data_IF_048271270113
#
_entry.id   IF_048271270113
#
_cell.length_a   1.000
_cell.length_b   1.000
_cell.length_c   1.000
_cell.angle_alpha   90.00
_cell.angle_beta   90.00
_cell.angle_gamma   90.00
#
_symmetry.space_group_name_H-M   'P 1'
#
loop_
_entity.id
_entity.type
_entity.pdbx_description
1 polymer ?
#
# COMPACT_ATOMS: atom_id res chain seq x y z
N UNK A 1 -24.48 17.40 57.00
CA UNK A 1 -24.48 15.92 58.34
C UNK A 1 -23.94 14.30 57.06
N UNK A 2 -22.90 13.87 57.64
CA UNK A 2 -22.28 12.87 57.28
C UNK A 2 -21.81 12.28 55.96
N UNK A 3 -20.30 11.46 55.52
CA UNK A 3 -19.48 11.71 56.44
C UNK A 3 -18.22 11.17 54.88
N UNK A 4 -17.37 11.37 55.03
CA UNK A 4 -15.88 10.73 54.49
C UNK A 4 -15.61 9.28 54.39
N UNK A 5 -14.93 8.60 53.45
CA UNK A 5 -13.91 7.44 53.80
C UNK A 5 -13.10 7.87 53.03
N UNK A 6 -11.53 8.12 52.70
CA UNK A 6 -10.49 7.93 52.44
C UNK A 6 -9.77 6.28 52.44
N UNK A 7 -9.17 6.00 51.62
CA UNK A 7 -8.45 4.89 51.83
C UNK A 7 -7.24 5.32 50.99
N UNK A 8 -6.12 5.03 51.92
CA UNK A 8 -4.27 5.32 51.36
C UNK A 8 -3.81 4.08 51.55
N UNK A 9 -2.90 3.91 50.65
CA UNK A 9 -2.21 2.47 51.13
C UNK A 9 -0.67 3.33 49.78
N UNK A 10 -0.05 3.52 50.41
CA UNK A 10 1.18 3.32 50.79
C UNK A 10 2.20 2.63 50.15
N UNK A 11 2.95 3.29 49.27
CA UNK A 11 4.41 3.21 48.67
C UNK A 11 5.17 2.07 49.65
N UNK A 12 6.30 0.91 48.94
CA UNK A 12 7.40 0.71 49.12
C UNK A 12 8.72 0.40 48.45
N UNK A 13 9.36 1.72 48.61
CA UNK A 13 11.13 1.64 48.35
C UNK A 13 11.70 0.69 49.00
N UNK A 14 12.32 0.03 48.03
CA UNK A 14 14.00 -0.83 48.58
C UNK A 14 15.25 -0.52 48.10
N UNK A 15 15.73 0.18 47.89
CA UNK A 15 17.27 0.44 47.41
C UNK A 15 17.86 -0.75 48.38
N UNK A 16 19.10 -1.64 47.60
CA UNK A 16 20.56 -2.13 48.59
C UNK A 16 21.27 -2.09 47.28
N UNK A 17 22.38 -1.48 47.42
CA UNK A 17 23.83 -1.38 47.37
C UNK A 17 24.58 -2.27 47.68
N UNK A 18 25.93 -2.78 46.70
CA UNK A 18 27.14 -3.22 47.14
C UNK A 18 27.36 -4.99 46.79
N UNK A 19 27.99 -5.02 46.66
CA UNK A 19 30.02 -4.70 45.96
C UNK A 19 30.59 -6.03 45.83
N UNK A 20 31.22 -5.57 44.91
CA UNK A 20 32.56 -6.29 44.51
C UNK A 20 32.82 -8.13 44.70
N UNK A 21 33.53 -8.58 43.36
CA UNK A 21 34.58 -9.65 43.79
C UNK A 21 34.81 -10.40 42.62
N UNK A 22 35.99 -10.69 42.42
CA UNK A 22 36.25 -11.21 41.46
C UNK A 22 36.46 -13.13 41.64
N UNK A 23 36.33 -13.74 41.10
CA UNK A 23 37.29 -14.61 39.89
C UNK A 23 37.22 -15.88 39.43
N UNK A 24 38.01 -16.17 38.04
CA UNK A 24 37.66 -17.43 37.43
C UNK A 24 37.29 -18.75 37.88
N UNK A 25 36.93 -19.82 36.54
CA UNK A 25 37.45 -20.60 36.31
C UNK A 25 36.29 -21.39 35.59
N UNK A 26 37.13 -21.92 34.37
CA UNK A 26 35.93 -22.83 33.86
C UNK A 26 36.36 -24.29 33.82
N UNK A 27 36.48 -25.18 33.76
CA UNK A 27 34.98 -25.66 32.34
C UNK A 27 33.94 -26.82 32.78
N UNK A 28 32.66 -27.40 31.99
CA UNK A 28 32.33 -28.15 31.59
C UNK A 28 31.78 -28.91 30.88
N UNK A 29 31.28 -29.46 29.86
CA UNK A 29 29.73 -29.37 29.13
C UNK A 29 28.87 -30.83 30.03
N UNK A 30 27.84 -30.13 29.82
CA UNK A 30 26.38 -31.26 30.31
C UNK A 30 25.59 -30.89 29.03
N UNK A 31 25.43 -32.07 27.88
CA UNK A 31 24.11 -31.76 26.99
C UNK A 31 22.89 -32.22 28.00
N UNK A 32 21.89 -31.33 27.66
CA UNK A 32 20.61 -31.54 28.00
C UNK A 32 19.08 -31.12 27.04
N UNK A 33 19.02 -32.26 25.98
CA UNK A 33 18.13 -32.00 24.97
C UNK A 33 16.66 -31.56 25.90
N UNK A 34 16.53 -30.21 25.03
CA UNK A 34 14.65 -29.45 25.35
C UNK A 34 14.15 -29.17 24.33
N UNK A 35 12.97 -29.57 23.53
CA UNK A 35 12.64 -29.23 22.29
C UNK A 35 11.74 -28.06 22.68
N UNK A 36 11.94 -26.65 22.20
CA UNK A 36 11.23 -25.58 22.04
C UNK A 36 10.47 -25.37 20.70
N UNK A 37 9.56 -24.75 21.37
CA UNK A 37 8.47 -24.75 19.83
C UNK A 37 9.24 -23.64 19.03
N UNK A 38 9.51 -23.41 17.97
CA UNK A 38 9.74 -21.98 17.07
C UNK A 38 8.68 -21.45 17.06
N UNK A 39 8.26 -20.01 18.07
CA UNK A 39 7.02 -19.47 16.73
C UNK A 39 7.63 -18.76 15.81
N UNK A 40 7.40 -19.13 14.59
CA UNK A 40 7.55 -18.49 13.09
C UNK A 40 7.75 -16.70 13.09
N UNK A 41 9.16 -16.46 13.22
CA UNK A 41 9.31 -14.84 12.85
C UNK A 41 9.31 -14.47 11.68
N UNK A 42 7.98 -13.77 11.62
CA UNK A 42 7.53 -13.40 10.56
C UNK A 42 8.24 -11.74 10.25
N UNK A 43 9.47 -11.69 11.19
CA UNK A 43 10.88 -10.39 10.43
C UNK A 43 11.60 -10.65 10.08
N UNK A 44 11.61 -11.77 9.47
CA UNK A 44 12.90 -12.06 8.95
C UNK A 44 12.47 -12.55 7.39
N UNK A 45 11.43 -12.81 7.20
CA UNK A 45 10.68 -12.60 5.81
C UNK A 45 11.07 -11.34 5.27
N UNK A 46 10.08 -10.53 6.12
CA UNK A 46 10.27 -8.73 5.62
C UNK A 46 11.78 -8.55 4.91
N UNK A 47 12.02 -8.54 6.06
CA UNK A 47 13.78 -8.09 6.39
C UNK A 47 14.28 -8.70 4.54
N UNK A 48 14.36 -9.76 4.43
CA UNK A 48 14.60 -10.78 3.14
C UNK A 48 13.91 -9.91 2.12
N UNK A 49 12.79 -9.65 1.74
CA UNK A 49 12.30 -9.26 0.65
C UNK A 49 13.02 -7.66 0.68
N UNK A 50 13.37 -6.93 1.53
CA UNK A 50 13.74 -5.52 1.91
C UNK A 50 15.21 -5.95 1.06
N UNK A 51 15.68 -6.34 1.11
CA UNK A 51 17.52 -7.20 1.06
C UNK A 51 17.39 -7.55 -0.01
N UNK A 52 16.32 -8.28 -1.23
CA UNK A 52 16.14 -8.46 -2.52
C UNK A 52 15.48 -7.31 -3.83
N UNK A 53 14.72 -6.82 -2.49
CA UNK A 53 14.29 -5.60 -3.75
C UNK A 53 15.37 -4.03 -3.79
N UNK A 54 16.24 -4.11 -2.68
CA UNK A 54 17.27 -3.10 -2.48
C UNK A 54 16.76 -1.56 -2.18
N UNK A 55 15.84 -2.08 -1.15
CA UNK A 55 14.71 -0.55 -0.37
C UNK A 55 15.14 -0.10 0.41
N UNK A 56 15.11 0.91 0.71
CA UNK A 56 15.58 1.60 2.09
C UNK A 56 14.99 1.11 3.31
N UNK A 57 15.53 1.34 4.32
CA UNK A 57 14.53 0.94 5.79
C UNK A 57 13.49 1.72 6.02
N UNK A 58 13.41 2.54 5.44
CA UNK A 58 12.21 3.76 5.85
C UNK A 58 11.20 3.49 4.78
N UNK A 59 10.53 2.06 4.09
CA UNK A 59 10.14 1.84 2.88
C UNK A 59 9.57 0.71 3.43
N UNK A 60 8.02 0.49 4.18
CA UNK A 60 7.13 -0.80 3.99
C UNK A 60 6.18 -1.09 3.15
N UNK A 61 6.48 -2.45 3.00
CA UNK A 61 5.19 -3.09 2.29
C UNK A 61 3.92 -2.49 2.79
N UNK A 62 3.13 -2.56 1.66
CA UNK A 62 1.10 -1.93 1.60
C UNK A 62 1.12 -2.87 0.72
N UNK A 63 0.55 -3.95 1.80
CA UNK A 63 0.10 -5.22 1.19
C UNK A 63 -1.45 -4.59 0.22
N UNK A 64 -1.70 -5.40 -1.17
CA UNK A 64 -2.78 -4.62 -1.58
C UNK A 64 -4.37 -4.81 -1.15
N UNK A 65 -5.01 -4.50 -1.52
CA UNK A 65 -6.85 -5.00 -1.12
C UNK A 65 -7.61 -3.91 -1.80
N UNK A 66 -8.92 -3.83 -1.82
CA UNK A 66 -10.37 -3.41 -1.69
C UNK A 66 -10.32 -2.46 -0.55
N UNK A 67 -10.76 -1.44 -0.77
CA UNK A 67 -11.43 -0.44 0.11
C UNK A 67 -12.80 0.55 -1.29
N UNK A 68 -12.98 1.28 -0.01
CA UNK A 68 -13.75 2.20 -0.21
C UNK A 68 -13.17 3.66 -0.57
N UNK A 69 -12.81 4.23 -1.65
CA UNK A 69 -11.99 5.85 -1.88
C UNK A 69 -13.15 6.61 -1.86
N UNK A 70 -13.27 7.58 -1.17
CA UNK A 70 -13.63 8.61 -1.32
C UNK A 70 -14.56 9.00 0.38
N UNK A 71 -15.77 9.84 0.43
CA UNK A 71 -16.69 9.69 1.73
C UNK A 71 -17.79 9.69 1.47
N UNK A 72 -18.32 8.76 2.46
CA UNK A 72 -19.85 9.34 2.46
C UNK A 72 -20.35 10.49 2.50
N UNK A 73 -21.95 10.06 1.82
CA UNK A 73 -22.66 11.08 1.54
C UNK A 73 -22.80 11.77 3.10
N UNK A 74 -22.99 12.14 4.11
CA UNK A 74 -23.18 11.91 5.78
C UNK A 74 -21.87 12.52 6.11
N UNK A 75 -20.90 12.29 5.93
CA UNK A 75 -19.33 12.89 6.16
C UNK A 75 -19.41 13.88 6.26
N UNK A 76 -18.94 14.78 7.00
CA UNK A 76 -19.09 16.15 7.36
C UNK A 76 -17.82 16.58 6.87
N UNK A 77 -17.98 18.20 6.25
CA UNK A 77 -17.35 19.07 5.56
C UNK A 77 -16.88 18.32 3.70
N UNK A 78 -17.59 17.39 3.28
CA UNK A 78 -17.42 16.25 2.03
C UNK A 78 -17.88 17.13 1.38
N UNK A 79 -16.85 16.98 -0.01
CA UNK A 79 -16.96 17.85 -1.08
C UNK A 79 -17.84 17.15 -2.00
N UNK A 80 -18.19 17.35 -3.32
CA UNK A 80 -19.08 17.00 -4.47
C UNK A 80 -17.84 16.02 -5.26
N UNK A 81 -16.74 16.04 -5.58
CA UNK A 81 -15.75 15.69 -6.09
C UNK A 81 -15.27 14.37 -5.24
N UNK A 82 -15.73 13.70 -3.93
CA UNK A 82 -15.20 12.96 -2.72
C UNK A 82 -16.51 12.15 -3.20
N UNK A 83 -16.91 11.80 -4.55
CA UNK A 83 -17.94 10.38 -4.80
C UNK A 83 -17.31 8.98 -4.10
N UNK A 84 -17.82 8.13 -3.11
CA UNK A 84 -17.79 7.06 -2.82
C UNK A 84 -17.81 6.17 -4.08
N UNK A 85 -16.91 5.32 -4.03
CA UNK A 85 -16.52 3.94 -4.62
C UNK A 85 -15.96 2.86 -4.23
N UNK A 86 -16.24 1.68 -5.28
CA UNK A 86 -14.71 0.95 -4.61
C UNK A 86 -13.27 0.52 -5.39
N UNK A 87 -12.60 0.75 -4.60
CA UNK A 87 -11.28 0.58 -5.85
C UNK A 87 -10.48 -0.37 -5.04
N UNK A 88 -9.82 -1.30 -5.88
CA UNK A 88 -8.58 -2.55 -5.47
C UNK A 88 -7.46 -1.90 -5.84
N UNK A 89 -6.31 -1.81 -4.63
CA UNK A 89 -4.98 -1.16 -5.31
C UNK A 89 -3.75 -2.55 -4.72
N UNK A 90 -3.19 -2.73 -5.90
CA UNK A 90 -2.19 -3.80 -5.82
C UNK A 90 -0.93 -3.26 -4.89
N UNK A 91 0.30 -4.56 -4.39
CA UNK A 91 0.75 -4.44 -3.43
C UNK A 91 1.88 -3.15 -3.76
N UNK A 92 2.01 -2.86 -3.35
CA UNK A 92 3.34 -1.61 -3.40
C UNK A 92 4.28 -1.32 -1.98
N UNK A 93 5.37 -0.69 -2.35
CA UNK A 93 6.05 -0.15 -1.26
C UNK A 93 5.75 1.48 -1.00
N UNK A 94 5.96 1.74 0.16
CA UNK A 94 5.65 3.22 0.73
C UNK A 94 6.55 3.75 1.52
N UNK A 95 7.17 4.99 1.14
CA UNK A 95 8.27 5.18 2.63
C UNK A 95 6.97 5.57 3.64
N UNK A 96 7.67 5.61 4.84
CA UNK A 96 6.59 5.68 5.95
C UNK A 96 7.15 7.05 6.59
N UNK A 97 7.68 8.18 6.18
CA UNK A 97 8.09 9.44 5.93
C UNK A 97 7.90 9.85 4.79
N UNK A 98 7.23 11.59 4.96
CA UNK A 98 7.19 12.59 3.90
C UNK A 98 9.39 12.36 3.47
N UNK A 99 9.75 12.73 2.36
CA UNK A 99 10.82 13.27 1.80
C UNK A 99 11.47 14.33 2.72
N UNK A 100 12.59 14.19 3.35
CA UNK A 100 13.87 15.11 4.26
C UNK A 100 13.90 16.13 3.08
N UNK A 101 14.32 17.34 3.66
CA UNK A 101 15.39 18.20 3.34
C UNK A 101 16.66 17.52 3.04
N UNK A 102 17.34 17.13 3.88
CA UNK A 102 18.39 16.35 3.49
C UNK A 102 18.46 14.97 2.55
N UNK A 103 17.23 14.54 2.24
CA UNK A 103 17.57 13.44 1.23
C UNK A 103 17.72 14.13 0.09
N UNK A 104 16.23 15.44 -0.17
CA UNK A 104 16.49 15.92 -1.47
C UNK A 104 17.44 16.85 -1.79
N UNK A 105 18.30 17.50 -0.59
CA UNK A 105 19.08 17.92 -1.12
C UNK A 105 20.13 17.22 -1.63
N UNK A 106 20.66 15.94 -1.17
CA UNK A 106 21.18 15.21 -1.71
C UNK A 106 21.46 14.40 -2.87
N UNK A 107 20.19 14.88 -2.99
CA UNK A 107 19.80 14.28 -4.79
C UNK A 107 19.65 15.20 -5.66
N UNK A 108 19.31 16.48 -5.13
CA UNK A 108 19.29 17.45 -6.47
C UNK A 108 20.09 18.86 -5.94
N UNK A 109 20.91 18.49 -5.19
CA UNK A 109 22.09 19.42 -4.88
C UNK A 109 21.01 20.51 -4.57
N UNK A 110 20.21 20.83 -4.04
CA UNK A 110 19.50 22.49 -3.82
C UNK A 110 18.49 22.10 -2.96
N UNK A 111 18.00 23.02 -1.87
CA UNK A 111 17.10 23.14 -0.61
C UNK A 111 15.99 23.98 -1.66
N UNK A 112 14.71 23.99 -1.73
CA UNK A 112 13.79 25.05 -2.27
C UNK A 112 13.06 25.15 -1.10
N UNK A 113 13.04 24.53 0.22
CA UNK A 113 11.89 24.78 1.00
C UNK A 113 12.11 25.93 1.95
N UNK A 114 11.04 26.56 2.39
CA UNK A 114 10.81 27.78 2.68
C UNK A 114 11.34 27.84 4.58
N UNK A 115 11.13 26.32 5.06
CA UNK A 115 11.58 26.24 6.42
C UNK A 115 12.89 25.56 6.16
N UNK A 116 13.77 25.54 7.38
CA UNK A 116 15.19 24.83 7.01
C UNK A 116 15.46 23.65 8.50
N UNK A 117 15.75 22.44 8.01
CA UNK A 117 16.15 21.93 8.82
C UNK A 117 16.18 20.28 8.14
N UNK A 118 17.55 19.35 8.46
CA UNK A 118 17.42 18.36 7.79
C UNK A 118 16.21 17.18 7.96
N UNK A 119 15.64 17.28 8.87
CA UNK A 119 14.13 16.19 9.59
C UNK A 119 13.01 16.96 9.20
N UNK A 120 12.97 18.27 8.34
CA UNK A 120 12.04 18.79 7.93
C UNK A 120 11.05 18.13 6.19
N UNK A 121 10.10 17.92 5.66
CA UNK A 121 10.35 17.64 5.27
C UNK A 121 10.28 18.52 3.95
N UNK A 122 10.71 18.20 2.70
CA UNK A 122 10.80 18.93 1.56
C UNK A 122 9.53 19.30 1.01
N UNK A 123 9.69 21.43 1.24
CA UNK A 123 8.19 21.52 0.60
C UNK A 123 8.29 22.61 -1.07
N UNK A 124 7.81 23.48 -1.20
CA UNK A 124 7.73 24.17 -2.34
C UNK A 124 8.46 23.74 -3.77
N UNK A 125 7.97 22.53 -3.74
CA UNK A 125 8.45 21.84 -4.74
C UNK A 125 7.61 21.87 -5.95
N UNK A 126 7.62 21.65 -7.31
CA UNK A 126 6.40 21.14 -8.26
C UNK A 126 6.12 20.22 -8.18
N UNK A 127 5.09 19.27 -8.73
CA UNK A 127 4.99 18.56 -9.33
C UNK A 127 6.06 17.28 -10.21
N UNK A 128 6.43 18.42 -11.25
CA UNK A 128 7.39 17.74 -12.32
C UNK A 128 8.99 18.29 -11.76
N UNK A 129 9.25 18.77 -10.46
CA UNK A 129 10.32 18.16 -9.93
C UNK A 129 10.13 17.10 -8.88
N UNK A 130 9.27 16.90 -8.02
CA UNK A 130 8.67 15.70 -7.91
C UNK A 130 9.27 14.33 -8.79
N UNK A 131 8.55 14.09 -10.02
CA UNK A 131 8.62 13.49 -11.31
C UNK A 131 10.35 13.65 -11.39
N UNK A 132 11.13 14.34 -11.21
CA UNK A 132 12.58 14.56 -11.50
C UNK A 132 13.64 14.24 -10.97
N UNK A 133 12.92 14.10 -9.74
CA UNK A 133 13.50 13.81 -8.26
C UNK A 133 13.19 12.36 -7.98
N UNK A 134 12.31 11.50 -8.15
CA UNK A 134 12.19 10.40 -8.42
C UNK A 134 13.03 9.25 -9.61
N UNK A 135 13.02 10.19 -10.57
CA UNK A 135 14.14 9.53 -11.62
C UNK A 135 15.75 9.59 -11.45
N UNK A 136 16.12 11.00 -10.64
CA UNK A 136 17.22 10.87 -10.23
C UNK A 136 17.60 9.94 -8.74
N UNK A 137 16.32 9.89 -8.22
CA UNK A 137 17.25 8.80 -7.15
C UNK A 137 17.28 7.27 -7.41
N UNK A 138 16.36 7.13 -8.27
CA UNK A 138 16.27 6.02 -9.16
C UNK A 138 17.33 5.28 -10.02
N UNK A 139 18.11 6.17 -10.93
CA UNK A 139 19.24 6.74 -11.38
C UNK A 139 20.46 6.35 -10.39
N UNK A 140 20.49 7.17 -9.57
CA UNK A 140 21.88 6.98 -8.46
C UNK A 140 21.78 5.42 -7.88
N UNK A 141 20.70 5.19 -7.54
CA UNK A 141 20.36 3.67 -7.04
C UNK A 141 20.70 2.55 -7.93
N UNK A 142 20.99 2.75 -9.27
CA UNK A 142 21.06 1.48 -10.00
C UNK A 142 19.49 1.31 -10.69
N UNK A 143 18.51 1.93 -10.54
CA UNK A 143 17.14 1.41 -10.63
C UNK A 143 17.05 1.91 -11.86
N UNK A 144 15.63 1.36 -12.38
CA UNK A 144 15.05 1.83 -13.95
C UNK A 144 14.33 3.21 -13.34
N UNK A 145 14.65 4.71 -13.97
CA UNK A 145 13.69 5.19 -14.18
C UNK A 145 12.02 5.36 -14.61
N UNK A 146 10.92 5.35 -13.78
CA UNK A 146 9.45 5.48 -14.63
C UNK A 146 9.40 6.61 -14.70
N UNK A 147 9.67 7.21 -15.15
CA UNK A 147 8.91 8.35 -15.70
C UNK A 147 9.63 8.60 -17.26
N UNK A 148 9.59 9.29 -18.32
CA UNK A 148 9.98 9.74 -19.43
C UNK A 148 9.45 10.89 -19.49
N UNK A 149 10.12 11.81 -19.53
CA UNK A 149 9.93 13.46 -19.75
C UNK A 149 10.69 14.22 -20.65
N UNK A 150 9.53 14.40 -21.33
CA UNK A 150 9.96 15.35 -22.59
C UNK A 150 9.02 16.52 -22.39
N UNK A 151 9.79 17.67 -22.06
CA UNK A 151 9.45 19.01 -21.59
C UNK A 151 8.42 19.05 -20.43
N UNK A 152 7.36 19.33 -21.11
CA UNK A 152 5.95 19.04 -19.90
C UNK A 152 5.73 18.48 -19.54
N UNK A 153 5.95 16.96 -21.16
CA UNK A 153 5.11 15.76 -21.11
C UNK A 153 6.05 14.62 -20.47
N UNK A 154 5.11 14.12 -19.33
CA UNK A 154 5.51 13.33 -18.80
C UNK A 154 4.94 12.03 -18.65
N UNK A 155 5.25 10.83 -18.98
CA UNK A 155 4.42 9.55 -18.73
C UNK A 155 5.30 8.55 -18.03
N UNK A 156 4.25 7.36 -17.98
CA UNK A 156 4.98 6.57 -16.63
C UNK A 156 4.81 5.13 -17.22
N UNK A 157 6.29 4.62 -17.48
CA UNK A 157 6.52 3.04 -17.27
C UNK A 157 6.33 2.60 -16.19
N UNK A 158 4.93 1.96 -16.20
CA UNK A 158 4.53 0.94 -14.69
C UNK A 158 5.41 -0.75 -14.50
N UNK A 159 6.39 -0.80 -15.81
CA UNK A 159 7.04 -2.10 -15.83
C UNK A 159 8.30 -1.54 -14.78
N UNK A 160 9.09 -0.36 -14.66
CA UNK A 160 9.94 0.06 -14.41
C UNK A 160 9.73 -0.11 -12.72
N UNK A 161 11.20 -0.25 -12.03
CA UNK A 161 11.28 -0.57 -10.45
C UNK A 161 12.30 0.37 -9.79
N UNK A 162 11.73 1.71 -10.38
CA UNK A 162 12.32 2.89 -9.75
C UNK A 162 11.63 3.65 -9.05
N UNK A 163 11.57 4.80 -8.29
CA UNK A 163 11.28 5.52 -7.64
C UNK A 163 10.12 6.26 -8.09
N UNK A 164 9.14 6.60 -7.47
CA UNK A 164 7.88 7.29 -8.46
C UNK A 164 6.48 8.11 -7.06
N UNK A 165 5.82 8.87 -7.61
CA UNK A 165 4.93 9.37 -6.73
C UNK A 165 3.77 8.01 -6.41
N UNK A 166 3.21 8.08 -5.44
CA UNK A 166 1.92 7.61 -5.51
C UNK A 166 0.49 7.47 -6.20
N UNK A 167 -0.29 6.63 -6.51
CA UNK A 167 -1.52 7.26 -7.12
C UNK A 167 -2.24 7.96 -6.04
N UNK A 168 -3.29 8.58 -6.40
CA UNK A 168 -4.10 9.26 -5.11
C UNK A 168 -5.04 8.34 -4.77
N UNK A 169 -5.00 6.84 -5.58
CA UNK A 169 -5.96 5.62 -4.80
C UNK A 169 -4.80 4.43 -3.65
N UNK A 170 -3.41 4.60 -4.13
CA UNK A 170 -2.82 4.21 -3.08
C UNK A 170 -2.43 5.25 -1.83
N UNK A 171 -2.32 6.39 -2.36
CA UNK A 171 -2.03 7.31 -1.09
C UNK A 171 -3.34 7.44 0.10
N UNK A 172 -4.96 7.71 -0.44
CA UNK A 172 -5.69 7.46 0.17
C UNK A 172 -5.55 5.91 1.05
N UNK A 173 -5.45 4.62 0.27
CA UNK A 173 -5.40 3.37 1.15
C UNK A 173 -4.47 3.58 1.95
N UNK A 174 -4.03 4.17 2.02
CA UNK A 174 -2.27 3.84 2.61
C UNK A 174 -2.87 5.14 3.77
N UNK A 175 -2.90 6.05 3.87
CA UNK A 175 -3.65 7.15 4.64
C UNK A 175 -4.74 6.65 5.60
N UNK A 176 -5.63 5.78 5.05
CA UNK A 176 -6.46 4.97 5.63
C UNK A 176 -6.47 3.86 6.67
N UNK A 177 -5.45 3.07 6.25
CA UNK A 177 -4.73 1.98 6.87
C UNK A 177 -5.68 0.86 7.96
N UNK A 178 -6.76 0.65 6.55
CA UNK A 178 -7.98 0.13 7.26
C UNK A 178 -9.39 0.62 7.88
N UNK A 179 -9.07 2.09 8.28
CA UNK A 179 -10.36 2.81 8.67
C UNK A 179 -10.88 2.87 7.83
N UNK A 180 -12.65 3.71 8.01
CA UNK A 180 -13.29 4.33 7.23
C UNK A 180 -13.91 5.37 7.51
N UNK A 181 -13.19 5.83 8.78
CA UNK A 181 -13.64 7.71 9.03
C UNK A 181 -12.94 8.17 8.37
N UNK A 182 -13.33 9.78 9.01
CA UNK A 182 -12.18 11.16 7.91
C UNK A 182 -11.36 11.40 8.11
N UNK A 183 -10.35 10.43 9.21
CA UNK A 183 -9.20 9.96 9.67
C UNK A 183 -8.88 8.47 9.92
N UNK A 184 -7.50 8.19 10.05
CA UNK A 184 -6.89 7.55 10.36
C UNK A 184 -6.53 7.36 11.51
N UNK A 185 -7.02 8.18 12.53
CA UNK A 185 -7.19 8.03 14.07
C UNK A 185 -8.33 7.91 14.76
N UNK A 186 -9.78 9.11 13.81
CA UNK A 186 -10.77 8.56 14.47
C UNK A 186 -11.82 9.39 13.45
N UNK A 187 -12.99 10.05 13.95
CA UNK A 187 -13.42 11.34 13.68
C UNK A 187 -13.64 12.40 13.60
N UNK A 188 -11.94 12.55 14.58
CA UNK A 188 -12.04 14.14 14.18
C UNK A 188 -10.00 13.82 14.86
N UNK A 189 -9.46 15.01 14.94
CA UNK A 189 -8.29 15.11 14.76
C UNK A 189 -7.65 16.48 15.21
N UNK A 190 -6.90 15.98 16.14
CA UNK A 190 -6.04 17.03 16.94
C UNK A 190 -4.81 17.77 16.77
N UNK A 191 -4.32 18.63 17.34
CA UNK A 191 -2.52 19.47 17.10
C UNK A 191 -1.63 18.60 17.57
N UNK A 192 -2.36 17.47 18.85
CA UNK A 192 -1.49 16.32 19.07
C UNK A 192 -1.26 15.01 18.22
N UNK A 193 -2.19 15.27 17.57
CA UNK A 193 -1.84 14.46 16.63
C UNK A 193 -1.59 14.12 14.98
N UNK A 194 -1.31 15.60 14.90
CA UNK A 194 -0.70 16.02 13.68
C UNK A 194 -0.49 17.52 13.65
N UNK A 195 0.27 18.06 12.53
CA UNK A 195 0.47 19.50 12.21
C UNK A 195 -0.40 20.25 11.30
N UNK A 196 -1.29 21.06 12.05
CA UNK A 196 -2.01 21.55 11.22
C UNK A 196 -2.26 22.85 11.47
N UNK A 197 -3.35 23.86 11.00
CA UNK A 197 -4.01 25.57 11.49
C UNK A 197 -4.88 24.68 12.81
N UNK A 198 -4.55 24.66 14.19
CA UNK A 198 -5.07 23.58 14.92
C UNK A 198 -5.76 24.47 16.19
N UNK A 199 -5.78 25.73 16.05
CA UNK A 199 -6.93 26.88 16.58
C UNK A 199 -8.02 26.51 16.30
N UNK A 200 -8.40 25.74 14.92
CA UNK A 200 -9.64 25.18 14.98
C UNK A 200 -9.97 23.84 14.73
N UNK A 201 -10.07 23.20 15.78
CA UNK A 201 -10.91 21.83 15.61
C UNK A 201 -11.60 21.45 14.79
N UNK A 202 -11.89 20.51 13.86
CA UNK A 202 -12.66 19.97 13.29
C UNK A 202 -14.35 20.32 13.50
N UNK A 203 -14.63 20.11 14.05
CA UNK A 203 -16.04 19.68 14.87
C UNK A 203 -16.83 21.15 14.94
N UNK A 204 -15.95 22.30 15.16
CA UNK A 204 -16.34 23.52 15.40
C UNK A 204 -16.27 24.56 14.26
N UNK A 205 -15.21 24.31 13.25
CA UNK A 205 -14.89 24.76 11.98
C UNK A 205 -16.38 25.48 11.20
N UNK A 206 -17.55 24.75 11.50
CA UNK A 206 -18.62 24.96 10.93
C UNK A 206 -19.03 26.55 11.28
N UNK A 207 -18.73 27.16 12.59
CA UNK A 207 -19.15 27.83 13.44
C UNK A 207 -18.16 29.07 13.61
N UNK A 208 -17.40 28.89 13.34
CA UNK A 208 -15.53 30.03 13.32
C UNK A 208 -16.42 31.35 12.25
N UNK A 209 -16.76 30.71 11.16
CA UNK A 209 -17.14 31.65 9.93
C UNK A 209 -18.60 32.51 10.38
N UNK A 210 -19.32 31.95 10.67
CA UNK A 210 -21.05 32.52 10.99
C UNK A 210 -21.30 32.94 11.78
N UNK A 211 -20.17 32.85 13.28
CA UNK A 211 -20.51 33.61 14.91
C UNK A 211 -19.33 34.68 15.26
N UNK A 212 -18.41 34.80 14.54
CA UNK A 212 -17.08 35.80 14.61
C UNK A 212 -16.83 35.51 16.06
N UNK A 213 -16.22 34.45 16.56
CA UNK A 213 -15.90 34.24 17.63
C UNK A 213 -14.69 33.94 17.46
N UNK A 214 -13.49 35.02 17.58
CA UNK A 214 -12.29 34.20 17.42
C UNK A 214 -11.55 33.88 18.87
N UNK A 215 -12.60 33.05 19.88
CA UNK A 215 -11.96 33.14 21.65
C UNK A 215 -11.85 31.70 21.53
N UNK A 216 -12.30 30.43 20.57
CA UNK A 216 -12.38 29.06 20.47
C UNK A 216 -10.94 28.45 19.73
N UNK A 217 -10.07 29.15 20.16
CA UNK A 217 -8.28 28.84 19.64
C UNK A 217 -8.10 27.55 20.69
N UNK A 218 -8.21 26.12 20.26
CA UNK A 218 -8.36 25.29 21.15
C UNK A 218 -7.07 24.29 21.25
N UNK A 219 -6.63 24.54 20.20
CA UNK A 219 -5.07 23.41 19.75
C UNK A 219 -3.79 24.56 19.17
N UNK A 220 -2.72 24.07 19.29
CA UNK A 220 -1.66 24.68 18.66
C UNK A 220 -1.31 24.73 17.25
N UNK A 221 -1.18 25.69 16.98
CA UNK A 221 -0.86 25.97 15.48
C UNK A 221 0.58 26.52 15.46
N UNK A 222 1.52 25.81 14.97
CA UNK A 222 3.37 25.75 14.91
C UNK A 222 3.56 26.90 13.44
N UNK A 223 2.92 26.87 12.72
CA UNK A 223 3.16 27.95 11.81
C UNK A 223 3.95 27.53 10.72
N UNK A 224 4.66 26.42 10.88
CA UNK A 224 6.15 26.00 10.35
C UNK A 224 5.76 24.25 10.10
N UNK A 225 6.46 23.93 9.58
CA UNK A 225 6.63 22.51 9.22
C UNK A 225 7.15 21.52 10.84
N UNK A 226 6.99 20.32 10.88
CA UNK A 226 8.05 19.59 11.98
C UNK A 226 8.40 18.28 11.21
N UNK A 227 9.77 17.84 12.33
CA UNK A 227 10.09 16.70 11.96
C UNK A 227 9.18 15.50 11.24
N UNK A 228 9.27 14.77 10.54
CA UNK A 228 8.76 14.12 9.35
C UNK A 228 8.24 12.53 10.24
N UNK A 229 8.87 12.20 11.51
CA UNK A 229 8.66 11.34 12.61
C UNK A 229 7.98 12.01 14.31
N UNK A 230 7.30 13.57 13.79
CA UNK A 230 6.68 14.34 14.87
C UNK A 230 5.61 13.77 15.72
N UNK A 231 4.87 12.69 14.93
CA UNK A 231 3.72 12.24 15.62
C UNK A 231 3.67 10.77 15.69
N UNK A 232 2.73 10.38 16.02
CA UNK A 232 2.88 9.10 16.08
C UNK A 232 2.34 8.03 13.97
N UNK A 233 2.56 7.03 14.35
CA UNK A 233 2.61 6.61 12.80
C UNK A 233 0.73 6.27 12.99
N UNK A 234 0.25 5.74 11.59
CA UNK A 234 -0.99 4.74 11.55
C UNK A 234 -0.78 3.58 11.40
N UNK A 235 -1.64 2.96 11.61
CA UNK A 235 -1.88 1.26 11.72
C UNK A 235 -0.87 0.59 10.86
N UNK A 236 -0.16 1.01 9.42
CA UNK A 236 0.85 0.61 8.60
C UNK A 236 2.17 0.97 8.83
N UNK A 237 1.99 1.81 10.01
CA UNK A 237 3.46 2.28 10.14
C UNK A 237 3.60 3.46 9.70
N UNK A 238 2.66 4.34 8.56
CA UNK A 238 2.99 5.35 8.30
C UNK A 238 2.91 7.06 9.15
N UNK A 239 3.60 7.73 8.88
CA UNK A 239 4.13 8.93 9.87
C UNK A 239 2.95 10.30 8.82
N UNK A 240 2.36 10.80 9.12
CA UNK A 240 1.91 12.52 8.81
C UNK A 240 0.97 12.34 7.41
N UNK A 241 0.26 11.40 7.81
CA UNK A 241 -0.22 10.86 6.56
C UNK A 241 -1.75 12.44 6.12
N UNK A 242 -1.82 12.50 7.66
CA UNK A 242 -3.07 13.94 8.01
C UNK A 242 -2.08 15.13 8.36
N UNK A 243 -2.00 16.55 7.68
CA UNK A 243 -1.28 17.58 7.96
C UNK A 243 0.09 17.86 7.68
N UNK A 244 1.26 18.24 8.30
CA UNK A 244 2.54 18.76 8.27
C UNK A 244 2.74 19.41 6.23
N UNK A 245 2.95 18.50 5.51
CA UNK A 245 2.87 19.09 4.32
C UNK A 245 1.83 18.14 3.43
N UNK A 246 1.28 18.70 2.32
CA UNK A 246 0.23 18.09 1.23
C UNK A 246 1.31 17.37 0.33
N UNK A 247 0.91 16.16 -0.07
CA UNK A 247 1.87 15.63 -0.81
C UNK A 247 1.16 15.04 -2.21
N UNK A 248 1.58 15.69 -3.48
CA UNK A 248 2.10 15.17 -4.84
C UNK A 248 1.96 13.19 -4.89
N UNK A 249 0.60 13.33 -5.66
CA UNK A 249 -0.07 12.28 -6.32
C UNK A 249 0.31 12.20 -7.85
N UNK A 250 0.63 10.45 -8.44
CA UNK A 250 0.67 10.94 -9.76
C UNK A 250 -0.72 11.42 -10.29
N UNK A 251 -2.11 11.68 -10.36
CA UNK A 251 -3.02 11.82 -10.97
C UNK A 251 -3.03 13.26 -11.42
N UNK A 252 -3.73 13.14 -12.21
CA UNK A 252 -4.33 14.36 -12.79
C UNK A 252 -6.09 14.73 -11.93
N UNK A 253 -6.57 15.67 -11.54
CA UNK A 253 -7.66 16.12 -11.23
C UNK A 253 -8.27 15.94 -11.78
N UNK A 254 -9.37 14.77 -11.78
CA UNK A 254 -10.93 14.68 -12.55
C UNK A 254 -11.59 14.24 -11.69
N UNK A 255 -13.23 13.51 -12.18
CA UNK A 255 -13.63 13.06 -11.47
C UNK A 255 -13.46 11.35 -11.63
N UNK A 256 -13.72 10.58 -10.42
CA UNK A 256 -14.04 9.40 -10.24
C UNK A 256 -14.07 8.78 -11.28
N UNK A 257 -13.91 7.92 -11.89
CA UNK A 257 -14.56 6.45 -12.22
C UNK A 257 -15.60 5.91 -12.17
N UNK A 258 -16.90 5.87 -12.62
CA UNK A 258 -17.63 5.02 -11.99
C UNK A 258 -17.71 3.28 -12.05
N UNK A 259 -18.16 2.79 -10.76
CA UNK A 259 -18.29 1.75 -10.97
C UNK A 259 -16.68 1.13 -9.78
N UNK A 260 -16.60 -0.11 -10.00
CA UNK A 260 -15.11 -0.66 -9.17
C UNK A 260 -14.07 -0.27 -10.30
N UNK A 261 -13.10 0.39 -9.47
CA UNK A 261 -11.43 0.72 -9.91
C UNK A 261 -10.07 -0.44 -9.81
N UNK A 262 -9.38 -0.62 -10.94
CA UNK A 262 -8.50 -1.58 -10.31
C UNK A 262 -6.98 -0.13 -10.56
N UNK A 263 -6.21 -0.39 -9.87
CA UNK A 263 -4.95 0.45 -9.63
C UNK A 263 -5.11 1.80 -10.64
N UNK A 264 -6.01 2.70 -10.70
CA UNK A 264 -6.67 3.76 -10.92
C UNK A 264 -5.08 4.71 -11.09
N UNK A 265 -5.15 5.45 -11.97
CA UNK A 265 -4.15 6.66 -12.39
C UNK A 265 -4.78 7.95 -12.19
N UNK A 266 -6.04 8.34 -12.48
CA UNK A 266 -7.13 9.65 -12.45
C UNK A 266 -7.41 9.65 -13.64
N UNK A 267 -7.75 11.12 -14.50
CA UNK A 267 -8.08 11.14 -15.30
C UNK A 267 -6.63 11.28 -16.57
N UNK A 268 -7.02 10.96 -17.49
CA UNK A 268 -6.07 10.53 -18.78
C UNK A 268 -5.03 11.92 -18.69
N UNK A 269 -6.04 12.88 -19.09
CA UNK A 269 -5.63 14.57 -19.03
C UNK A 269 -6.43 15.35 -17.89
N UNK A 270 -5.07 16.13 -18.41
CA UNK A 270 -5.51 17.53 -16.69
C UNK A 270 -4.69 19.02 -17.71
N UNK A 271 -4.99 19.65 -16.34
CA UNK A 271 -4.48 20.75 -16.49
C UNK A 271 -3.81 21.33 -14.38
N UNK A 272 -4.43 20.44 -13.50
CA UNK A 272 -4.22 20.50 -12.22
C UNK A 272 -3.49 18.98 -11.73
N UNK A 273 -2.86 18.92 -10.76
CA UNK A 273 -2.63 17.32 -10.10
C UNK A 273 -2.99 17.70 -8.73
N UNK A 274 -3.27 16.73 -8.23
CA UNK A 274 -3.55 15.69 -7.18
C UNK A 274 -2.97 15.90 -6.29
N UNK A 275 -3.07 17.03 -4.94
CA UNK A 275 -2.13 16.90 -3.56
C UNK A 275 -2.92 16.58 -2.41
N UNK A 276 -2.62 15.64 -1.69
CA UNK A 276 -3.44 14.50 -0.50
C UNK A 276 -2.71 15.41 0.83
N UNK A 277 -3.62 14.96 2.10
CA UNK A 277 -3.38 15.34 3.48
C UNK A 277 -3.61 16.45 4.09
N UNK A 278 -3.37 17.67 3.07
CA UNK A 278 -3.31 19.14 3.47
C UNK A 278 -1.70 19.56 4.49
N UNK A 279 -1.43 20.62 4.58
CA UNK A 279 -0.38 20.67 5.36
C UNK A 279 -0.56 21.64 6.62
N UNK A 280 0.78 22.17 6.80
CA UNK A 280 0.70 22.73 8.21
C UNK A 280 -0.17 23.88 8.87
N UNK A 281 -0.13 24.62 7.94
CA UNK A 281 -1.95 25.89 7.75
C UNK A 281 -3.21 25.63 7.22
N UNK A 282 -3.07 24.65 7.10
CA UNK A 282 -4.40 23.88 6.38
C UNK A 282 -5.44 23.54 7.60
N UNK A 283 -7.04 23.87 7.27
CA UNK A 283 -7.74 23.41 8.41
C UNK A 283 -8.11 21.76 7.95
N UNK A 284 -8.51 21.38 9.34
CA UNK A 284 -9.05 20.07 9.82
C UNK A 284 -9.68 19.13 8.71
N UNK A 285 -10.65 20.24 8.01
CA UNK A 285 -11.51 19.23 7.27
C UNK A 285 -10.44 19.39 5.74
N UNK A 286 -9.36 19.78 5.56
CA UNK A 286 -8.78 19.50 4.37
C UNK A 286 -7.40 18.30 4.71
N UNK A 287 -7.52 17.78 5.24
CA UNK A 287 -7.13 17.03 5.94
C UNK A 287 -7.58 15.44 6.19
N UNK A 288 -8.42 15.60 5.80
CA UNK A 288 -9.55 14.13 6.00
C UNK A 288 -9.00 13.04 4.50
N UNK A 289 -9.06 11.71 4.70
CA UNK A 289 -8.49 10.86 4.40
C UNK A 289 -9.11 11.08 2.79
N UNK A 290 -9.98 11.33 2.60
CA UNK A 290 -10.77 11.35 1.26
C UNK A 290 -10.40 13.29 0.61
N UNK A 291 -10.08 13.98 1.50
CA UNK A 291 -10.13 15.13 1.06
C UNK A 291 -9.32 15.40 -0.20
N UNK A 292 -9.50 16.40 -1.18
CA UNK A 292 -8.57 16.32 -2.76
C UNK A 292 -8.28 17.78 -3.10
N UNK A 293 -7.32 18.05 -2.90
CA UNK A 293 -6.41 19.33 -3.22
C UNK A 293 -5.54 19.79 -4.49
N UNK A 294 -5.75 20.40 -4.87
CA UNK A 294 -4.83 20.57 -6.67
C UNK A 294 -4.33 21.81 -6.59
N UNK A 295 -3.20 21.56 -7.53
CA UNK A 295 -2.19 22.88 -7.98
C UNK A 295 -2.00 22.51 -9.24
N UNK A 296 -1.31 23.74 -10.10
CA UNK A 296 -0.39 23.40 -11.32
C UNK A 296 0.73 22.68 -11.39
N UNK A 297 0.75 21.90 -12.49
CA UNK A 297 2.22 20.85 -12.06
C UNK A 297 3.17 21.51 -12.22
N UNK A 298 3.52 22.58 -12.75
CA UNK A 298 4.89 23.13 -12.39
C UNK A 298 4.90 24.56 -11.73
N UNK A 299 4.21 23.92 -10.52
CA UNK A 299 3.74 25.45 -9.36
C UNK A 299 4.47 24.24 -7.69
N UNK A 300 4.92 24.99 -7.25
CA UNK A 300 5.50 24.56 -5.70
C UNK A 300 4.50 25.51 -4.56
N UNK A 301 4.64 24.73 -3.37
CA UNK A 301 4.17 25.95 -1.95
C UNK A 301 5.06 25.00 -0.93
N UNK A 302 4.89 26.02 -0.18
CA UNK A 302 5.66 25.88 1.06
C UNK A 302 4.82 25.23 1.98
N UNK A 303 3.67 24.50 1.47
CA UNK A 303 3.03 23.30 2.56
C UNK A 303 2.57 22.12 1.94
N UNK A 304 3.19 21.78 0.79
CA UNK A 304 3.36 21.02 -0.34
C UNK A 304 4.96 19.94 -0.15
N UNK A 305 4.84 18.76 -0.43
CA UNK A 305 5.80 18.05 -0.32
C UNK A 305 5.83 16.87 -1.65
N UNK A 306 5.83 15.65 -1.28
CA UNK A 306 6.39 14.26 -1.56
C UNK A 306 6.25 12.90 -0.28
N UNK A 307 6.03 12.11 -0.40
CA UNK A 307 6.09 11.06 -0.40
C UNK A 307 6.59 9.97 -1.60
N UNK A 308 7.73 8.39 -1.32
CA UNK A 308 7.72 7.95 -2.47
C UNK A 308 7.19 6.88 -2.12
N UNK A 309 6.84 6.27 -3.60
CA UNK A 309 6.52 4.55 -3.92
C UNK A 309 7.45 3.89 -4.56
N UNK A 310 7.30 2.89 -4.62
CA UNK A 310 8.21 2.29 -5.71
C UNK A 310 6.87 0.52 -5.90
N UNK A 311 7.08 -0.02 -6.73
CA UNK A 311 6.24 -0.85 -7.43
C UNK A 311 6.58 -1.89 -6.56
N UNK A 312 5.77 -2.86 -5.89
CA UNK A 312 5.98 -4.35 -5.34
C UNK A 312 6.48 -5.37 -6.44
N UNK A 313 7.67 -5.72 -6.74
CA UNK A 313 8.10 -6.24 -7.21
C UNK A 313 7.61 -7.78 -7.27
N UNK A 314 6.20 -8.29 -8.04
CA UNK A 314 5.77 -9.52 -8.12
C UNK A 314 7.25 -10.34 -8.63
N UNK A 315 7.80 -11.46 -7.35
CA UNK A 315 9.10 -12.39 -8.00
C UNK A 315 9.09 -13.20 -9.21
N UNK A 316 9.06 -12.00 -10.30
CA UNK A 316 9.62 -12.58 -11.57
C UNK A 316 10.80 -11.21 -11.94
N UNK A 317 11.58 -11.03 -11.05
CA UNK A 317 12.61 -9.96 -12.14
C UNK A 317 13.58 -11.23 -12.79
N UNK A 318 13.47 -10.70 -14.21
CA UNK A 318 14.39 -11.21 -15.41
C UNK A 318 15.41 -10.24 -15.60
N UNK A 319 16.48 -10.32 -14.75
CA UNK A 319 17.63 -9.42 -15.24
C UNK A 319 18.07 -9.73 -16.33
N UNK A 320 18.38 -9.13 -17.59
CA UNK A 320 19.36 -9.37 -18.88
C UNK A 320 20.73 -9.02 -17.80
N UNK A 321 21.83 -9.72 -17.43
CA UNK A 321 22.43 -9.30 -17.64
C UNK A 321 23.51 -10.35 -18.04
N UNK A 322 24.66 -9.50 -19.16
CA UNK A 322 25.59 -10.34 -19.49
C UNK A 322 26.84 -10.85 -18.57
N UNK A 323 26.80 -11.78 -18.09
CA UNK A 323 28.16 -12.63 -18.29
C UNK A 323 28.19 -14.09 -17.63
N UNK A 324 28.60 -14.92 -17.99
CA UNK A 324 28.74 -16.31 -18.11
C UNK A 324 29.40 -16.98 -16.47
N UNK A 325 28.33 -17.55 -15.35
CA UNK A 325 29.20 -18.56 -15.13
C UNK A 325 28.29 -19.48 -15.01
N UNK A 326 27.84 -20.94 -14.91
CA UNK A 326 27.32 -22.24 -15.03
C UNK A 326 26.94 -22.32 -13.22
N UNK A 327 25.82 -21.97 -12.66
CA UNK A 327 25.51 -23.81 -11.43
C UNK A 327 24.43 -23.90 -11.43
N UNK A 328 24.40 -25.05 -11.73
CA UNK A 328 22.85 -25.48 -12.04
C UNK A 328 21.70 -25.58 -11.23
N UNK A 329 20.82 -24.54 -11.60
CA UNK A 329 19.74 -24.60 -10.77
C UNK A 329 18.08 -25.50 -11.77
N UNK A 330 18.22 -26.00 -11.05
CA UNK A 330 16.87 -26.97 -11.49
C UNK A 330 15.90 -26.28 -12.51
N UNK A 331 15.59 -26.43 -14.05
CA UNK A 331 14.62 -25.72 -14.84
C UNK A 331 13.15 -26.04 -14.15
N UNK A 332 12.61 -25.46 -13.57
CA UNK A 332 11.66 -25.60 -12.95
C UNK A 332 10.55 -25.40 -14.00
N UNK A 333 9.43 -26.52 -13.89
CA UNK A 333 8.77 -26.30 -15.15
C UNK A 333 6.99 -25.59 -14.66
N UNK A 334 6.71 -24.85 -15.92
CA UNK A 334 5.59 -23.88 -15.58
C UNK A 334 4.29 -24.50 -16.30
N UNK A 335 3.15 -24.53 -15.16
CA UNK A 335 1.74 -25.11 -16.22
C UNK A 335 1.17 -23.87 -15.50
N UNK A 336 0.21 -23.05 -16.42
CA UNK A 336 -1.14 -22.01 -17.08
C UNK A 336 -2.16 -23.15 -16.60
N UNK A 337 -2.97 -23.24 -15.33
CA UNK A 337 -3.86 -24.14 -15.19
C UNK A 337 -5.19 -23.00 -15.14
N UNK A 338 -6.39 -23.19 -15.82
CA UNK A 338 -7.31 -22.12 -15.71
C UNK A 338 -8.89 -22.57 -16.51
N UNK A 339 -9.63 -22.27 -15.39
CA UNK A 339 -11.17 -22.29 -15.60
C UNK A 339 -11.62 -21.14 -16.33
N UNK A 340 -12.46 -20.99 -17.82
CA UNK A 340 -12.96 -20.02 -18.00
C UNK A 340 -14.64 -20.30 -18.67
N UNK A 341 -15.53 -19.95 -18.76
CA UNK A 341 -16.87 -19.42 -18.63
C UNK A 341 -17.09 -18.70 -20.18
N UNK A 342 -16.55 -17.58 -20.03
CA UNK A 342 -16.86 -16.47 -21.40
C UNK A 342 -15.91 -16.04 -21.57
N UNK A 343 -14.42 -17.15 -21.76
CA UNK A 343 -13.54 -16.78 -22.35
C UNK A 343 -11.99 -15.45 -21.87
N UNK A 344 -12.59 -14.70 -20.79
CA UNK A 344 -11.85 -13.92 -20.50
C UNK A 344 -10.33 -14.60 -19.80
N UNK A 345 -10.54 -15.16 -18.56
CA UNK A 345 -9.43 -16.00 -18.12
C UNK A 345 -8.74 -16.84 -19.43
N UNK A 346 -9.50 -17.34 -20.38
CA UNK A 346 -8.36 -18.18 -21.09
C UNK A 346 -8.08 -16.99 -22.27
N UNK A 347 -8.48 -16.03 -22.56
CA UNK A 347 -7.68 -15.02 -23.02
C UNK A 347 -6.26 -14.97 -22.61
N UNK A 348 -6.34 -14.15 -21.50
CA UNK A 348 -5.37 -13.81 -20.17
C UNK A 348 -4.06 -15.27 -20.08
N UNK A 349 -5.00 -16.39 -20.09
CA UNK A 349 -4.34 -17.37 -19.78
C UNK A 349 -2.89 -17.80 -21.10
N UNK A 350 -3.91 -17.67 -22.38
CA UNK A 350 -3.20 -17.34 -23.91
C UNK A 350 -1.69 -16.82 -24.16
N UNK A 351 -2.75 -15.36 -23.79
CA UNK A 351 -1.37 -14.13 -23.38
C UNK A 351 -0.05 -14.34 -22.52
N UNK A 352 -0.12 -15.18 -21.48
CA UNK A 352 0.71 -15.45 -20.41
C UNK A 352 1.50 -16.59 -21.27
N UNK A 353 0.86 -17.79 -21.74
CA UNK A 353 1.39 -18.69 -22.60
C UNK A 353 2.36 -18.21 -23.70
N UNK A 354 2.09 -17.15 -24.80
CA UNK A 354 2.68 -16.79 -25.52
C UNK A 354 3.42 -16.17 -25.34
N UNK A 355 3.95 -15.37 -23.74
CA UNK A 355 4.91 -14.55 -23.30
C UNK A 355 5.80 -15.54 -22.73
N UNK A 356 5.72 -16.59 -22.03
CA UNK A 356 6.44 -17.29 -21.47
C UNK A 356 6.41 -18.78 -21.90
N UNK A 357 6.39 -19.20 -22.94
CA UNK A 357 6.28 -20.83 -22.88
C UNK A 357 5.94 -21.81 -22.69
N UNK A 358 5.18 -21.30 -21.64
CA UNK A 358 4.80 -22.12 -20.24
C UNK A 358 3.72 -23.22 -20.71
N UNK A 359 3.68 -24.34 -20.07
CA UNK A 359 2.09 -25.36 -20.39
C UNK A 359 1.09 -24.79 -20.30
N UNK A 360 0.15 -25.26 -21.08
CA UNK A 360 -1.39 -24.85 -20.89
C UNK A 360 -2.55 -25.49 -20.52
N UNK A 361 -3.25 -25.55 -19.62
CA UNK A 361 -3.68 -26.61 -19.35
C UNK A 361 -5.46 -25.61 -19.06
N UNK A 362 -6.90 -26.11 -19.66
CA UNK A 362 -7.97 -25.50 -19.44
C UNK A 362 -8.38 -26.51 -18.75
N UNK A 363 -8.98 -26.09 -17.35
CA UNK A 363 -9.82 -27.30 -16.51
C UNK A 363 -11.44 -27.39 -16.94
N UNK A 364 -12.14 -28.22 -17.51
CA UNK A 364 -12.86 -28.21 -18.41
C UNK A 364 -13.76 -29.55 -17.27
N UNK A 365 -15.49 -29.54 -17.44
CA UNK A 365 -16.34 -30.58 -16.51
C UNK A 365 -16.66 -31.23 -17.20
N UNK A 366 -17.42 -32.46 -16.64
CA UNK A 366 -17.91 -33.33 -17.07
C UNK A 366 -19.08 -33.14 -17.81
N UNK A 367 -19.83 -32.59 -16.84
CA UNK A 367 -20.86 -31.93 -17.36
C UNK A 367 -20.84 -30.12 -17.05
N UNK A 368 -20.74 -29.38 -18.14
CA UNK A 368 -20.26 -27.91 -18.35
C UNK A 368 -21.78 -27.12 -17.68
N UNK A 369 -21.07 -25.86 -17.25
CA UNK A 369 -22.14 -24.96 -16.45
C UNK A 369 -22.70 -24.56 -17.92
N UNK A 370 -24.18 -23.85 -17.85
CA UNK A 370 -24.97 -23.30 -18.58
C UNK A 370 -24.32 -22.34 -19.49
N UNK A 371 -24.40 -22.09 -21.07
CA UNK A 371 -24.15 -21.25 -21.61
C UNK A 371 -24.96 -19.81 -21.53
N UNK A 372 -26.27 -19.51 -20.90
CA UNK A 372 -27.03 -18.87 -20.42
C UNK A 372 -26.72 -17.94 -19.38
N UNK A 373 -26.18 -16.61 -19.40
CA UNK A 373 -25.90 -15.91 -18.06
C UNK A 373 -26.68 -15.72 -16.97
N UNK A 374 -28.12 -15.95 -17.19
CA UNK A 374 -28.34 -15.85 -15.43
C UNK A 374 -28.97 -17.23 -15.04
N UNK A 375 -28.50 -18.47 -15.97
CA UNK A 375 -28.70 -19.54 -15.31
C UNK A 375 -27.58 -20.36 -15.08
N UNK A 376 -26.03 -19.67 -15.31
CA UNK A 376 -24.37 -19.83 -14.68
C UNK A 376 -24.98 -19.13 -13.18
N UNK A 377 -25.81 -17.78 -13.38
CA UNK A 377 -25.34 -17.37 -12.10
C UNK A 377 -25.73 -18.08 -11.03
N UNK A 378 -27.18 -18.92 -11.31
CA UNK A 378 -27.92 -19.43 -10.10
C UNK A 378 -27.03 -21.20 -10.18
N UNK A 379 -26.87 -21.39 -10.96
CA UNK A 379 -25.75 -22.91 -10.64
C UNK A 379 -24.79 -22.52 -10.04
N UNK A 380 -23.58 -21.51 -10.28
CA UNK A 380 -22.82 -20.76 -9.73
C UNK A 380 -22.86 -21.13 -8.27
N UNK A 381 -23.99 -20.32 -7.85
CA UNK A 381 -24.12 -19.97 -6.61
C UNK A 381 -24.85 -21.05 -5.66
N UNK A 382 -25.47 -22.11 -7.09
CA UNK A 382 -25.71 -23.23 -6.08
C UNK A 382 -24.51 -23.82 -5.55
N UNK A 383 -23.77 -24.32 -6.45
CA UNK A 383 -22.55 -24.84 -6.33
C UNK A 383 -21.61 -24.59 -5.06
N UNK A 384 -21.44 -23.18 -5.33
CA UNK A 384 -20.87 -22.95 -4.35
C UNK A 384 -21.71 -22.46 -2.39
N UNK A 385 -22.48 -22.43 -2.51
CA UNK A 385 -23.87 -23.13 -1.36
C UNK A 385 -23.69 -24.21 -0.74
N UNK A 386 -23.66 -25.23 -1.34
CA UNK A 386 -23.45 -26.72 -1.49
C UNK A 386 -21.88 -27.37 -1.36
N UNK A 387 -21.02 -26.39 -1.44
CA UNK A 387 -19.60 -26.80 -1.52
C UNK A 387 -19.20 -27.81 -2.27
N UNK A 388 -19.94 -27.89 -3.78
CA UNK A 388 -19.62 -28.79 -4.78
C UNK A 388 -18.53 -29.04 -5.16
N UNK A 389 -18.01 -30.46 -5.53
CA UNK A 389 -16.93 -30.99 -6.26
C UNK A 389 -17.18 -31.17 -7.82
N UNK A 390 -17.15 -29.82 -8.76
CA UNK A 390 -18.08 -30.29 -10.33
C UNK A 390 -17.13 -31.84 -10.78
N UNK A 391 -16.89 -32.86 -11.68
CA UNK A 391 -16.13 -33.87 -11.60
C UNK A 391 -15.60 -32.99 -13.07
N UNK A 392 -14.31 -33.22 -13.04
CA UNK A 392 -13.11 -32.70 -13.93
C UNK A 392 -13.20 -33.79 -14.94
N UNK A 393 -13.40 -33.11 -16.67
CA UNK A 393 -13.62 -33.77 -17.43
C UNK A 393 -12.02 -34.31 -18.30
N UNK A 394 -10.73 -33.59 -18.15
CA UNK A 394 -9.60 -33.46 -18.13
C UNK A 394 -8.80 -33.66 -16.77
N UNK A 395 -7.36 -34.38 -17.26
CA UNK A 395 -6.56 -34.63 -16.23
C UNK A 395 -5.00 -34.48 -16.21
N UNK A 396 -4.05 -33.82 -16.00
CA UNK A 396 -3.13 -33.96 -15.79
C UNK A 396 -2.24 -35.37 -15.32
N UNK A 397 -1.61 -35.99 -15.94
CA UNK A 397 -0.78 -37.39 -15.87
C UNK A 397 0.46 -36.51 -15.25
N UNK A 398 1.31 -35.75 -15.28
CA UNK A 398 2.82 -35.36 -14.77
C UNK A 398 2.64 -34.45 -13.83
N UNK A 399 1.68 -33.63 -13.06
CA UNK A 399 1.44 -33.10 -11.81
C UNK A 399 2.98 -32.50 -11.55
N UNK A 400 3.46 -34.12 -11.03
CA UNK A 400 4.81 -33.47 -10.45
C UNK A 400 6.25 -32.88 -11.46
N UNK A 401 5.92 -32.76 -12.53
CA UNK A 401 7.20 -31.85 -13.05
C UNK A 401 6.85 -30.71 -13.06
N UNK A 402 6.02 -29.77 -12.81
CA UNK A 402 5.83 -28.88 -12.10
C UNK A 402 6.22 -27.83 -11.06
N UNK A 403 7.04 -26.96 -10.95
CA UNK A 403 6.98 -26.42 -9.57
C UNK A 403 6.20 -25.18 -9.46
N UNK A 404 6.31 -24.73 -10.76
CA UNK A 404 5.07 -23.56 -10.42
C UNK A 404 3.38 -23.53 -11.17
N UNK A 405 2.40 -23.40 -10.69
CA UNK A 405 1.36 -23.31 -11.05
C UNK A 405 0.32 -21.70 -11.13
N UNK A 406 0.29 -21.49 -12.33
CA UNK A 406 -0.14 -20.48 -12.47
C UNK A 406 -1.79 -20.50 -12.97
N UNK A 407 -2.41 -20.19 -11.89
CA UNK A 407 -4.19 -20.28 -11.91
C UNK A 407 -4.77 -19.62 -11.74
N UNK A 408 -5.52 -19.67 -12.86
CA UNK A 408 -6.18 -18.52 -13.85
C UNK A 408 -7.96 -19.11 -13.67
N UNK A 409 -8.68 -17.95 -13.23
CA UNK A 409 -10.02 -18.16 -12.76
C UNK A 409 -11.12 -16.81 -12.90
N UNK A 410 -12.54 -17.18 -12.87
CA UNK A 410 -13.01 -15.61 -12.97
C UNK A 410 -13.54 -15.71 -11.29
N UNK A 411 -13.61 -14.30 -11.27
CA UNK A 411 -14.47 -14.26 -9.73
C UNK A 411 -15.95 -14.53 -9.76
N UNK A 412 -16.35 -15.18 -9.24
CA UNK A 412 -17.75 -16.00 -8.95
C UNK A 412 -18.18 -15.29 -7.61
N UNK A 413 -18.78 -14.68 -7.24
CA UNK A 413 -19.24 -14.40 -6.00
C UNK A 413 -18.63 -13.90 -4.72
N UNK A 414 -17.51 -13.39 -5.26
CA UNK A 414 -16.30 -13.51 -4.34
C UNK A 414 -15.51 -14.25 -4.06
N UNK A 415 -15.26 -15.62 -4.53
CA UNK A 415 -14.93 -16.41 -4.65
C UNK A 415 -14.08 -17.42 -5.77
N UNK A 416 -13.31 -18.27 -5.56
CA UNK A 416 -13.11 -19.06 -6.37
C UNK A 416 -14.31 -19.78 -7.28
N UNK A 417 -14.32 -20.21 -8.18
CA UNK A 417 -15.36 -20.96 -9.07
C UNK A 417 -15.43 -22.42 -8.22
N UNK A 418 -15.96 -23.20 -8.08
CA UNK A 418 -16.08 -24.85 -7.74
C UNK A 418 -15.33 -26.02 -8.55
N UNK A 419 -15.29 -25.68 -9.75
CA UNK A 419 -13.75 -26.20 -10.47
C UNK A 419 -12.50 -26.06 -10.41
N UNK A 420 -12.55 -24.90 -9.45
CA UNK A 420 -10.97 -24.32 -8.93
C UNK A 420 -10.92 -25.49 -7.46
N UNK A 421 -11.70 -25.77 -7.25
CA UNK A 421 -11.85 -26.28 -5.65
C UNK A 421 -11.29 -27.58 -6.14
N UNK A 422 -12.19 -28.14 -6.93
CA UNK A 422 -11.75 -29.37 -7.01
C UNK A 422 -10.78 -30.08 -7.79
N UNK A 423 -9.97 -28.67 -8.89
CA UNK A 423 -8.83 -29.05 -8.84
C UNK A 423 -7.59 -28.99 -8.08
N UNK A 424 -7.64 -28.06 -7.10
CA UNK A 424 -6.92 -27.93 -6.14
C UNK A 424 -7.20 -29.54 -5.16
N UNK A 425 -8.63 -30.00 -4.94
CA UNK A 425 -8.21 -31.18 -4.28
C UNK A 425 -7.91 -32.19 -5.22
N UNK A 426 -7.71 -32.29 -6.46
CA UNK A 426 -7.44 -33.64 -6.75
C UNK A 426 -5.64 -33.89 -6.88
N UNK A 427 -5.27 -33.01 -7.14
CA UNK A 427 -3.63 -32.73 -7.26
C UNK A 427 -2.82 -32.74 -5.49
N UNK A 428 -1.45 -33.27 -5.67
CA UNK A 428 -0.75 -32.93 -4.48
C UNK A 428 0.55 -31.45 -4.96
N UNK A 429 -0.13 -30.36 -4.36
CA UNK A 429 0.96 -29.18 -4.53
C UNK A 429 1.64 -29.36 -3.50
N UNK A 430 2.20 -29.70 -2.73
CA UNK A 430 3.48 -29.76 -1.93
C UNK A 430 4.61 -29.22 -2.32
N UNK A 431 5.03 -28.42 -1.75
CA UNK A 431 6.58 -27.82 -2.14
C UNK A 431 6.36 -27.06 -3.63
N UNK A 432 5.55 -27.02 -4.28
CA UNK A 432 4.80 -26.14 -6.03
C UNK A 432 4.35 -24.76 -5.34
N UNK A 433 4.68 -23.77 -6.21
CA UNK A 433 4.63 -22.35 -5.96
C UNK A 433 3.16 -22.29 -6.52
N UNK A 434 2.11 -21.84 -6.37
CA UNK A 434 0.52 -21.56 -6.37
C UNK A 434 0.40 -20.02 -6.57
N UNK A 435 0.19 -19.49 -8.13
CA UNK A 435 -0.02 -17.97 -8.45
C UNK A 435 -1.42 -17.71 -9.18
N UNK A 436 -2.50 -17.18 -8.69
CA UNK A 436 -3.34 -17.03 -9.50
C UNK A 436 -3.11 -15.67 -9.85
N UNK A 437 -3.96 -16.06 -10.96
CA UNK A 437 -4.66 -14.72 -11.71
C UNK A 437 -6.64 -14.99 -12.08
N UNK A 438 -6.99 -13.51 -11.58
CA UNK A 438 -8.45 -13.33 -12.07
C UNK A 438 -9.02 -12.94 -13.07
N UNK A 439 -9.92 -12.99 -13.50
CA UNK A 439 -10.34 -12.08 -14.29
C UNK A 439 -12.18 -12.10 -13.70
N UNK A 440 -12.58 -11.02 -14.02
CA UNK A 440 -14.11 -10.71 -13.79
C UNK A 440 -14.18 -9.49 -14.91
N UNK A 441 -15.53 -10.16 -15.60
CA UNK A 441 -16.57 -9.44 -16.55
C UNK A 441 -17.08 -7.80 -15.75
#
# INVERSE_FOLDING_TARGET
MKKISIFLVAVVMLLMLCSCGNEATEPDMIFSTGNSLEETDTTGETEMNKMENNLPENFVLISGGTFQMGSPEDEAWRSEDETQHTVMVSDFYMSIYELTQAEYQEMMGVNPSSFSGDDLPVENISWLDAVYYCNTRSEKEGLMPVYAIDGQSVTWDRSANGYRLPTEAEWEYACRAGTTTPFNTETSISAEECNYYGHYPYEIENNYFSQGNLDTQTGEYRQTTVSVDSFSPNQWGLYNMHGNVGEWVWDYYGAYGTGEQIDPTGAETGTLRVYRGGGWNDFAKNMRSAYRATLAEDKGSFNIGIRLVRNAVSGTGSVASTDTQSTTASDGKVLIAFFSWGGNTKGIAEEIQSQTGADLFEITLVNPYSTDYNTVLDEAQRDQNEQARPELANHIDNMDEYDTILLGYPNWWASIPMPIASFLEEYDFSGKTIIPFCSHG
#
